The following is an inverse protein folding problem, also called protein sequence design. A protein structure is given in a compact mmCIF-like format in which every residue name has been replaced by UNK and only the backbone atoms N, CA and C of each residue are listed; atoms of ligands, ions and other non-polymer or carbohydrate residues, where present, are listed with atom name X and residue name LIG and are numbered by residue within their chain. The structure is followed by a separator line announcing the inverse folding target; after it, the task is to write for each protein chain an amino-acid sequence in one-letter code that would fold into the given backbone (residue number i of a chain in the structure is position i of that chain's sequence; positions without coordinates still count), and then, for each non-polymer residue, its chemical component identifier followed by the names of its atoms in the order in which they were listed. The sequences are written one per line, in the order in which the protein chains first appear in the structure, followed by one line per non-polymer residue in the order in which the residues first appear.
data_IF_402713342775
#
_entry.id   IF_402713342775
#
_cell.length_a   1.000
_cell.length_b   1.000
_cell.length_c   1.000
_cell.angle_alpha   90.00
_cell.angle_beta   90.00
_cell.angle_gamma   90.00
#
_symmetry.space_group_name_H-M   'P 1'
#
loop_
_entity.id
_entity.type
_entity.pdbx_description
1 polymer ?
#
# COMPACT_ATOMS: atom_id res chain seq x y z
N UNK A 1 73.61 87.16 20.79
CA UNK A 1 73.07 86.20 22.06
C UNK A 1 72.08 86.01 21.61
N UNK A 2 71.05 84.98 20.80
CA UNK A 2 71.52 83.36 21.32
C UNK A 2 70.26 83.44 22.44
N UNK A 3 69.50 82.37 22.03
CA UNK A 3 68.19 81.82 22.05
C UNK A 3 66.65 82.19 22.08
N UNK A 4 65.81 81.19 21.78
CA UNK A 4 65.77 79.68 21.87
C UNK A 4 64.36 79.55 21.09
N UNK A 5 64.60 78.33 20.39
CA UNK A 5 63.22 78.16 19.96
C UNK A 5 62.52 76.89 20.36
N UNK A 6 61.37 76.92 21.50
CA UNK A 6 60.90 76.18 21.98
C UNK A 6 59.66 76.09 21.50
N UNK A 7 59.49 75.17 20.24
CA UNK A 7 57.80 74.91 19.91
C UNK A 7 57.62 73.51 21.04
N UNK A 8 56.32 73.74 21.19
CA UNK A 8 55.84 72.87 22.41
C UNK A 8 54.97 72.07 21.68
N UNK A 9 54.98 71.13 20.95
CA UNK A 9 54.20 69.99 19.69
C UNK A 9 52.95 69.30 20.93
N UNK A 10 51.91 69.93 21.61
CA UNK A 10 50.88 68.98 21.76
C UNK A 10 50.05 68.90 21.14
N UNK A 11 49.94 67.96 20.67
CA UNK A 11 48.77 67.20 20.72
C UNK A 11 48.09 66.50 19.40
N UNK A 12 48.66 65.49 19.25
CA UNK A 12 48.14 64.33 17.96
C UNK A 12 48.45 62.82 18.39
N UNK A 13 48.44 62.88 19.74
CA UNK A 13 48.80 61.05 20.14
C UNK A 13 47.43 60.47 20.92
N UNK A 14 46.15 60.87 21.53
CA UNK A 14 44.96 60.39 21.51
C UNK A 14 43.99 60.20 20.29
N UNK A 15 43.88 61.12 19.53
CA UNK A 15 43.07 60.31 18.39
C UNK A 15 43.06 59.29 17.16
N UNK A 16 44.70 59.14 17.13
CA UNK A 16 45.16 57.45 16.74
C UNK A 16 44.84 56.30 17.66
N UNK A 17 44.88 56.46 19.06
CA UNK A 17 44.62 55.20 19.34
C UNK A 17 43.07 55.07 20.09
N UNK A 18 41.99 56.28 19.87
CA UNK A 18 40.61 56.36 19.60
C UNK A 18 40.18 55.53 18.35
N UNK A 19 41.36 55.92 17.24
CA UNK A 19 40.30 55.51 15.85
C UNK A 19 40.64 53.84 15.83
N UNK A 20 41.51 53.73 15.87
CA UNK A 20 42.29 52.48 15.81
C UNK A 20 41.44 51.30 16.95
N UNK A 21 40.87 51.77 18.21
CA UNK A 21 40.08 51.19 18.96
C UNK A 21 38.23 51.19 18.26
N UNK A 22 38.17 51.87 17.24
CA UNK A 22 36.85 52.08 16.79
C UNK A 22 36.82 50.95 15.46
N UNK A 23 37.82 51.38 14.74
CA UNK A 23 38.00 50.37 13.84
C UNK A 23 37.88 48.73 13.83
N UNK A 24 38.88 48.41 15.29
CA UNK A 24 38.45 47.23 15.70
C UNK A 24 37.09 47.19 16.02
N UNK A 25 36.20 47.86 16.75
CA UNK A 25 35.10 47.35 17.39
C UNK A 25 34.34 47.06 16.16
N UNK A 26 34.12 48.14 14.82
CA UNK A 26 33.54 47.88 14.03
C UNK A 26 33.71 46.61 13.27
N UNK A 27 34.99 46.48 12.98
CA UNK A 27 35.56 45.03 11.84
C UNK A 27 34.87 43.89 13.16
N UNK A 28 35.31 43.67 14.37
CA UNK A 28 34.68 42.78 15.17
C UNK A 28 32.94 42.68 14.92
N UNK A 29 32.10 43.75 15.16
CA UNK A 29 30.65 43.35 15.34
C UNK A 29 30.22 43.40 13.70
N UNK A 30 31.06 43.54 12.15
CA UNK A 30 30.70 42.74 11.13
C UNK A 30 31.21 41.65 11.13
N UNK A 31 32.22 41.23 11.37
CA UNK A 31 32.30 39.88 11.40
C UNK A 31 31.18 39.07 12.13
N UNK A 32 31.13 39.23 13.58
CA UNK A 32 29.92 38.66 14.36
C UNK A 32 28.79 38.37 13.68
N UNK A 33 28.25 39.90 12.88
CA UNK A 33 27.15 39.90 12.22
C UNK A 33 27.01 39.09 11.06
N UNK A 34 28.10 38.81 10.59
CA UNK A 34 28.46 38.14 9.13
C UNK A 34 28.66 36.45 9.60
N UNK A 35 28.92 36.31 10.29
CA UNK A 35 29.24 34.92 11.00
C UNK A 35 27.87 34.31 11.91
N UNK A 36 26.94 34.92 12.34
CA UNK A 36 25.70 34.87 12.29
C UNK A 36 24.15 34.79 11.73
N UNK A 37 24.77 35.26 10.35
CA UNK A 37 24.09 35.35 9.09
C UNK A 37 24.33 33.90 8.40
N UNK A 38 25.95 33.09 9.00
CA UNK A 38 26.57 32.10 7.82
C UNK A 38 25.88 31.23 8.63
N UNK A 39 26.16 31.06 10.09
CA UNK A 39 25.73 30.45 10.84
C UNK A 39 24.03 29.94 11.05
N UNK A 40 22.99 31.35 10.57
CA UNK A 40 22.05 30.90 10.43
C UNK A 40 21.64 30.17 8.99
N UNK A 41 22.29 30.77 7.97
CA UNK A 41 22.13 30.07 6.74
C UNK A 41 22.59 28.19 6.49
N UNK A 42 23.73 28.22 7.17
CA UNK A 42 24.15 26.95 7.60
C UNK A 42 23.27 25.92 8.47
N UNK A 43 22.37 26.42 9.49
CA UNK A 43 21.65 25.91 10.44
C UNK A 43 20.39 25.09 9.50
N UNK A 44 19.32 26.06 8.97
CA UNK A 44 18.37 25.52 7.99
C UNK A 44 19.01 24.70 7.42
N UNK A 45 20.05 24.26 6.44
CA UNK A 45 20.27 23.66 5.53
C UNK A 45 20.36 22.30 6.17
N UNK A 46 21.51 22.17 7.42
CA UNK A 46 21.46 21.03 7.68
C UNK A 46 20.42 19.96 8.48
N UNK A 47 19.33 20.95 8.84
CA UNK A 47 17.80 20.40 9.61
C UNK A 47 17.28 19.84 7.90
N UNK A 48 17.42 20.83 6.97
CA UNK A 48 16.89 20.36 5.68
C UNK A 48 17.17 18.95 5.31
N UNK A 49 18.92 18.87 5.05
CA UNK A 49 19.37 17.53 4.55
C UNK A 49 18.81 16.75 6.05
N UNK A 50 19.28 16.94 7.01
CA UNK A 50 18.60 15.64 7.73
C UNK A 50 17.32 14.86 8.19
N UNK A 51 16.39 16.20 7.69
CA UNK A 51 14.94 15.65 7.79
C UNK A 51 14.76 15.00 6.08
N UNK A 52 15.40 15.29 5.01
CA UNK A 52 15.73 14.32 3.42
C UNK A 52 16.18 12.98 4.06
N UNK A 53 17.20 12.82 4.79
CA UNK A 53 17.80 11.81 4.98
C UNK A 53 16.82 10.89 5.76
N UNK A 54 15.90 11.34 6.70
CA UNK A 54 15.27 10.83 8.00
C UNK A 54 13.48 10.59 6.41
N UNK A 55 13.33 10.95 5.65
CA UNK A 55 12.26 10.94 4.37
C UNK A 55 12.86 9.68 3.67
N UNK A 56 13.90 9.44 3.07
CA UNK A 56 14.59 8.62 2.84
C UNK A 56 14.38 7.27 3.37
N UNK A 57 14.94 7.27 4.51
CA UNK A 57 15.44 5.89 5.35
C UNK A 57 14.11 5.69 5.90
N UNK A 58 13.32 6.52 6.49
CA UNK A 58 11.39 5.56 6.24
C UNK A 58 10.61 5.33 5.21
N UNK A 59 10.94 6.02 3.80
CA UNK A 59 10.60 5.52 2.44
C UNK A 59 11.10 4.13 2.44
N UNK A 60 12.48 3.83 2.71
CA UNK A 60 12.79 2.35 2.28
C UNK A 60 12.59 1.22 3.49
N UNK A 61 12.50 2.02 4.83
CA UNK A 61 11.85 1.03 6.10
C UNK A 61 10.31 1.05 5.69
N UNK A 62 9.84 1.25 4.93
CA UNK A 62 8.00 1.07 4.70
C UNK A 62 7.89 0.05 3.47
N UNK A 63 9.19 -0.03 2.22
CA UNK A 63 9.23 -0.59 1.64
C UNK A 63 9.34 -1.81 2.34
N UNK A 64 10.81 -2.30 2.63
CA UNK A 64 11.46 -3.58 2.86
C UNK A 64 10.58 -4.34 4.16
N UNK A 65 10.16 -3.25 5.39
CA UNK A 65 9.57 -3.71 6.44
C UNK A 65 8.32 -4.20 6.89
N UNK A 66 7.43 -3.42 5.32
CA UNK A 66 6.40 -3.59 6.13
C UNK A 66 6.13 -4.25 4.35
N UNK A 67 6.45 -3.68 3.10
CA UNK A 67 5.90 -4.47 1.85
C UNK A 67 4.95 -3.17 1.30
N UNK A 68 4.91 -1.69 1.71
CA UNK A 68 4.37 -0.95 1.64
C UNK A 68 4.96 -0.14 -0.06
N UNK A 69 4.20 0.67 -0.96
CA UNK A 69 4.76 1.06 -2.14
C UNK A 69 4.52 -0.45 -3.28
N UNK A 70 4.15 -1.48 -2.64
CA UNK A 70 3.69 -2.94 -3.24
C UNK A 70 2.57 -2.94 -2.94
N UNK A 71 1.92 -3.21 -3.28
CA UNK A 71 -0.25 -3.92 -2.56
C UNK A 71 -0.50 -4.79 -3.35
N UNK A 72 -0.94 -5.69 -3.35
CA UNK A 72 -1.88 -6.70 -4.08
C UNK A 72 -2.20 -5.75 -5.02
N UNK A 73 -2.44 -6.35 -6.28
CA UNK A 73 -2.94 -5.40 -7.77
C UNK A 73 -4.18 -6.38 -8.31
N UNK A 74 -5.41 -5.42 -8.19
CA UNK A 74 -6.24 -5.99 -9.30
C UNK A 74 -6.47 -5.47 -10.89
N UNK A 75 -7.12 -6.04 -11.49
CA UNK A 75 -7.78 -5.66 -12.49
C UNK A 75 -9.20 -5.68 -12.61
N UNK A 76 -9.56 -4.87 -13.50
CA UNK A 76 -10.77 -4.71 -13.81
C UNK A 76 -11.21 -5.62 -14.67
N UNK A 77 -12.18 -6.61 -14.85
CA UNK A 77 -12.64 -7.90 -15.73
C UNK A 77 -14.19 -7.58 -15.85
N UNK A 78 -14.88 -7.55 -17.43
CA UNK A 78 -15.92 -6.88 -17.49
C UNK A 78 -16.75 -8.35 -17.42
N UNK A 79 -16.26 -9.74 -17.61
CA UNK A 79 -17.35 -10.94 -17.43
C UNK A 79 -17.22 -11.10 -15.62
N UNK A 80 -15.87 -11.07 -14.61
CA UNK A 80 -15.50 -11.21 -13.78
C UNK A 80 -15.81 -10.18 -12.49
N UNK A 81 -16.30 -9.00 -12.69
CA UNK A 81 -16.10 -7.87 -12.05
C UNK A 81 -14.63 -7.51 -11.97
N UNK A 82 -13.92 -8.21 -11.11
CA UNK A 82 -12.24 -8.05 -10.99
C UNK A 82 -11.29 -9.31 -10.79
N UNK A 83 -10.45 -9.27 -10.70
CA UNK A 83 -9.78 -10.29 -10.41
C UNK A 83 -8.73 -9.87 -9.56
N UNK A 84 -7.27 -10.45 -9.07
CA UNK A 84 -6.43 -10.03 -9.00
C UNK A 84 -5.12 -10.14 -10.05
N UNK A 85 -4.61 -9.45 -10.52
CA UNK A 85 -3.59 -9.45 -11.40
C UNK A 85 -2.81 -10.87 -10.82
N UNK A 86 -2.66 -11.63 -12.49
CA UNK A 86 -1.85 -12.36 -12.62
C UNK A 86 -0.56 -12.32 -12.56
N UNK A 87 0.39 -13.15 -11.74
CA UNK A 87 1.90 -13.30 -11.41
C UNK A 87 2.37 -12.10 -10.39
N UNK A 88 1.27 -12.57 -9.76
CA UNK A 88 2.02 -11.56 -8.29
C UNK A 88 2.93 -12.31 -7.14
N UNK A 89 3.81 -11.94 -7.28
CA UNK A 89 4.97 -12.63 -6.04
C UNK A 89 5.53 -11.55 -4.70
N UNK A 90 5.16 -10.96 -3.93
CA UNK A 90 5.78 -10.14 -2.93
C UNK A 90 5.41 -10.54 -1.40
N UNK A 91 5.84 -9.70 -0.38
CA UNK A 91 5.75 -9.77 1.03
C UNK A 91 4.94 -8.91 1.26
N UNK A 92 3.86 -8.75 1.96
CA UNK A 92 3.11 -7.57 3.09
C UNK A 92 3.43 -8.27 4.46
N UNK A 93 3.56 -7.55 4.98
CA UNK A 93 3.57 -7.14 6.82
C UNK A 93 4.23 -8.59 7.36
N UNK A 94 5.52 -8.79 6.07
CA UNK A 94 5.99 -9.87 6.84
C UNK A 94 5.17 -11.37 6.06
N UNK A 95 3.99 -11.24 5.49
CA UNK A 95 3.43 -12.58 4.80
C UNK A 95 3.39 -12.33 3.33
N UNK A 96 4.13 -13.88 2.79
CA UNK A 96 4.11 -14.13 1.31
C UNK A 96 2.87 -14.22 0.92
N UNK A 97 2.71 -13.44 -0.29
CA UNK A 97 1.54 -13.69 -1.19
C UNK A 97 1.68 -14.02 -2.60
N UNK A 98 1.10 -15.12 -3.19
CA UNK A 98 1.20 -15.28 -4.44
C UNK A 98 0.06 -15.77 -5.19
N UNK A 99 -0.33 -14.84 -6.23
CA UNK A 99 -1.11 -15.02 -7.36
C UNK A 99 -0.06 -15.81 -8.72
N UNK A 100 -0.94 -16.89 -9.28
CA UNK A 100 -0.14 -17.56 -10.68
C UNK A 100 -0.50 -16.75 -11.87
N UNK A 101 -0.70 -17.30 -13.18
CA UNK A 101 -1.14 -17.19 -14.29
C UNK A 101 -2.70 -16.38 -14.08
N UNK A 102 -3.70 -17.88 -13.71
CA UNK A 102 -4.59 -17.88 -13.77
C UNK A 102 -5.41 -16.93 -12.07
N UNK A 103 -4.67 -15.63 -11.43
CA UNK A 103 -5.24 -15.20 -10.75
C UNK A 103 -5.64 -16.13 -9.73
N UNK A 104 -4.94 -16.83 -9.52
CA UNK A 104 -5.69 -17.74 -8.00
C UNK A 104 -4.37 -17.37 -6.85
N UNK A 105 -5.12 -18.02 -5.85
CA UNK A 105 -4.01 -17.81 -4.53
C UNK A 105 -3.39 -19.19 -4.30
N UNK A 106 -2.66 -19.35 -5.29
CA UNK A 106 -1.91 -21.06 -5.04
C UNK A 106 -0.68 -21.14 -6.07
N UNK A 107 -0.11 -21.75 -5.67
CA UNK A 107 0.90 -22.37 -7.23
C UNK A 107 0.11 -22.68 -8.36
N UNK A 108 1.01 -22.15 -9.65
CA UNK A 108 0.28 -22.94 -10.69
C UNK A 108 -0.05 -24.16 -10.84
N UNK A 109 -1.33 -24.58 -11.10
CA UNK A 109 -1.49 -26.18 -12.01
C UNK A 109 -0.63 -26.52 -12.61
N UNK A 110 -0.22 -28.09 -12.13
CA UNK A 110 0.63 -29.10 -12.94
C UNK A 110 0.45 -29.02 -14.41
N UNK A 111 1.62 -29.03 -15.13
CA UNK A 111 1.14 -29.25 -16.97
C UNK A 111 2.47 -30.21 -16.82
N UNK A 112 1.43 -31.52 -17.42
CA UNK A 112 0.83 -32.15 -17.82
C UNK A 112 -0.12 -32.64 -15.78
N UNK A 113 -1.11 -33.04 -16.29
CA UNK A 113 -1.63 -32.97 -14.73
C UNK A 113 -0.97 -34.36 -14.24
N UNK A 114 -0.84 -34.40 -12.92
CA UNK A 114 -0.30 -35.63 -12.59
C UNK A 114 -1.23 -36.83 -12.21
N UNK A 115 -1.38 -38.07 -12.40
CA UNK A 115 -2.27 -38.83 -12.49
C UNK A 115 -2.69 -39.35 -11.13
N UNK A 116 -1.30 -39.53 -10.18
CA UNK A 116 -1.55 -39.79 -9.03
C UNK A 116 -1.57 -38.94 -7.99
N UNK A 117 -2.09 -37.68 -8.78
CA UNK A 117 -2.48 -36.26 -7.64
C UNK A 117 -3.86 -36.20 -7.66
N UNK A 118 -4.50 -36.08 -6.61
CA UNK A 118 -6.05 -35.38 -7.10
C UNK A 118 -6.14 -34.11 -7.08
N UNK A 119 -6.75 -33.36 -8.18
CA UNK A 119 -6.81 -31.91 -7.81
C UNK A 119 -7.97 -31.60 -7.67
N UNK A 120 -7.90 -30.45 -6.86
CA UNK A 120 -8.91 -29.72 -6.27
C UNK A 120 -8.92 -28.28 -6.35
N UNK A 121 -10.13 -28.12 -7.02
CA UNK A 121 -10.57 -26.44 -7.04
C UNK A 121 -11.33 -26.08 -6.38
N UNK A 122 -10.91 -24.76 -5.90
CA UNK A 122 -11.71 -24.23 -4.92
C UNK A 122 -11.87 -22.67 -4.87
N UNK A 123 -13.26 -22.30 -4.71
CA UNK A 123 -13.43 -21.20 -5.43
C UNK A 123 -14.77 -20.46 -4.09
N UNK A 124 -14.40 -18.79 -4.02
CA UNK A 124 -14.65 -18.01 -2.86
C UNK A 124 -14.51 -16.80 -3.28
N UNK A 125 -14.82 -16.48 -1.55
CA UNK A 125 -14.55 -14.80 -1.36
C UNK A 125 -12.76 -14.26 -0.57
N UNK A 126 -13.49 -13.18 -0.01
CA UNK A 126 -12.14 -13.20 0.86
C UNK A 126 -11.81 -14.07 1.87
N UNK A 127 -12.49 -14.63 2.57
CA UNK A 127 -12.27 -15.93 3.57
C UNK A 127 -11.53 -17.09 3.48
N UNK A 128 -11.74 -17.05 1.98
CA UNK A 128 -10.87 -18.08 1.19
C UNK A 128 -9.42 -17.78 0.75
N UNK A 129 -9.00 -16.37 0.48
CA UNK A 129 -8.48 -15.36 0.21
C UNK A 129 -7.59 -15.43 1.52
N UNK A 130 -7.68 -14.84 2.46
CA UNK A 130 -7.06 -14.39 3.45
C UNK A 130 -6.42 -12.79 3.29
N UNK A 131 -6.21 -12.73 2.06
CA UNK A 131 -6.27 -11.17 2.34
C UNK A 131 -4.77 -10.84 2.46
N UNK A 132 -4.26 -9.56 3.07
CA UNK A 132 -2.63 -9.61 3.02
C UNK A 132 -2.10 -9.89 4.55
N UNK A 133 -3.57 -10.61 5.44
CA UNK A 133 -3.20 -10.90 6.84
C UNK A 133 -2.91 -12.57 6.81
N UNK A 134 -3.18 -13.18 5.64
CA UNK A 134 -2.97 -14.75 5.91
C UNK A 134 -0.99 -14.90 5.49
N UNK A 135 -0.31 -15.51 5.40
CA UNK A 135 0.61 -15.91 4.59
C UNK A 135 0.12 -16.69 3.63
N UNK A 136 0.97 -17.02 2.51
CA UNK A 136 0.91 -18.16 1.38
C UNK A 136 -0.10 -19.32 1.97
N UNK A 137 1.60 -20.07 2.99
CA UNK A 137 1.28 -20.89 3.97
C UNK A 137 0.40 -21.40 5.01
N UNK A 138 -0.37 -20.27 5.16
CA UNK A 138 -1.52 -20.67 5.90
C UNK A 138 -2.85 -19.81 5.63
N UNK A 139 -3.35 -20.17 4.21
CA UNK A 139 -4.39 -20.16 3.69
C UNK A 139 -5.07 -21.34 3.98
N UNK A 140 -6.49 -21.45 3.86
CA UNK A 140 -7.27 -22.78 3.96
C UNK A 140 -6.71 -23.77 3.10
N UNK A 141 -6.44 -23.66 1.76
CA UNK A 141 -6.01 -24.87 1.09
C UNK A 141 -4.56 -24.71 1.21
N UNK A 142 -4.11 -24.12 2.03
CA UNK A 142 -2.65 -25.07 2.16
C UNK A 142 -2.57 -25.74 3.49
N UNK A 143 -3.49 -24.99 4.35
CA UNK A 143 -3.66 -26.46 5.58
C UNK A 143 -4.81 -27.60 5.30
N UNK A 144 -5.27 -27.50 4.31
CA UNK A 144 -5.87 -28.84 3.44
C UNK A 144 -4.98 -29.35 3.10
N UNK A 145 -4.10 -29.18 1.99
CA UNK A 145 -2.82 -29.86 1.26
C UNK A 145 -2.14 -30.02 2.67
N UNK A 146 -1.55 -29.92 3.86
CA UNK A 146 -0.90 -29.70 5.21
C UNK A 146 -1.54 -31.46 5.84
N UNK A 147 -3.02 -31.09 6.11
CA UNK A 147 -3.35 -32.32 7.11
C UNK A 147 -3.48 -33.62 5.53
N UNK A 148 -3.74 -33.57 4.34
CA UNK A 148 -3.53 -34.85 3.49
C UNK A 148 -2.65 -35.31 2.76
N UNK A 149 -1.32 -34.42 3.31
CA UNK A 149 -0.55 -34.57 2.37
C UNK A 149 0.30 -35.58 4.29
N UNK A 150 -0.51 -35.73 5.23
CA UNK A 150 0.00 -35.82 6.50
C UNK A 150 -0.58 -37.43 7.09
N UNK A 151 -1.62 -37.38 6.35
CA UNK A 151 -2.40 -38.77 5.80
C UNK A 151 -1.97 -40.00 4.36
N UNK A 152 -0.65 -39.25 4.06
CA UNK A 152 -0.17 -40.10 2.67
C UNK A 152 -1.37 -39.83 1.40
N UNK A 153 -1.78 -38.84 1.33
CA UNK A 153 -2.39 -38.07 0.14
C UNK A 153 -1.70 -37.57 -0.57
N UNK A 154 -1.37 -37.57 -1.55
CA UNK A 154 -1.07 -36.32 -2.99
C UNK A 154 -1.96 -35.71 -3.39
N UNK A 155 -2.17 -34.77 -3.17
CA UNK A 155 -3.07 -33.70 -3.35
C UNK A 155 -2.74 -32.02 -4.39
N UNK A 156 -3.33 -31.38 -4.99
CA UNK A 156 -3.17 -30.28 -5.86
C UNK A 156 -4.56 -29.54 -5.77
N UNK A 157 -4.14 -28.26 -4.54
CA UNK A 157 -5.37 -27.39 -4.35
C UNK A 157 -5.22 -26.10 -4.98
N UNK A 158 -5.70 -25.75 -5.94
CA UNK A 158 -6.66 -24.35 -6.78
C UNK A 158 -7.17 -23.40 -5.89
N UNK A 159 -6.79 -22.28 -6.08
CA UNK A 159 -7.31 -21.04 -4.64
C UNK A 159 -7.94 -20.11 -5.93
N UNK A 160 -9.27 -19.95 -6.44
CA UNK A 160 -9.99 -19.18 -7.60
C UNK A 160 -11.31 -18.22 -6.12
N UNK A 161 -10.48 -17.11 -5.68
CA UNK A 161 -10.55 -16.81 -4.91
C UNK A 161 -10.72 -14.94 -4.77
N UNK A 162 -11.49 -13.72 -4.29
CA UNK A 162 -11.37 -12.81 -4.07
C UNK A 162 -11.87 -12.16 -3.13
N UNK A 163 -11.80 -11.01 -2.68
CA UNK A 163 -12.98 -10.36 -1.47
C UNK A 163 -13.90 -9.97 -2.42
N UNK A 164 -15.32 -9.91 -1.39
CA UNK A 164 -16.36 -9.52 -1.79
C UNK A 164 -17.13 -10.49 -3.50
N UNK A 165 -16.38 -11.73 -3.73
CA UNK A 165 -17.19 -12.34 -4.93
C UNK A 165 -18.22 -13.14 -4.65
N UNK A 166 -19.39 -12.48 -4.89
CA UNK A 166 -20.17 -13.32 -5.01
C UNK A 166 -20.53 -14.36 -6.21
N UNK A 167 -21.95 -15.15 -5.70
CA UNK A 167 -21.92 -16.64 -6.72
C UNK A 167 -21.88 -16.08 -8.27
N UNK A 168 -22.01 -14.94 -8.42
CA UNK A 168 -21.89 -14.75 -10.18
C UNK A 168 -20.22 -14.66 -10.41
N UNK A 169 -19.46 -14.49 -9.37
CA UNK A 169 -18.54 -13.68 -9.68
C UNK A 169 -17.64 -14.87 -10.08
N UNK A 170 -17.74 -16.42 -8.97
CA UNK A 170 -17.07 -17.82 -8.77
C UNK A 170 -17.78 -18.34 -10.40
N UNK A 171 -19.11 -18.48 -10.86
CA UNK A 171 -19.55 -18.49 -12.21
C UNK A 171 -18.74 -17.94 -13.29
N UNK A 172 -18.71 -16.92 -13.31
CA UNK A 172 -17.88 -15.84 -14.04
C UNK A 172 -16.40 -16.56 -14.19
N UNK A 173 -15.74 -16.44 -13.07
CA UNK A 173 -14.66 -17.37 -13.29
C UNK A 173 -14.34 -18.70 -13.60
N UNK A 174 -15.31 -19.10 -13.23
CA UNK A 174 -15.50 -21.10 -13.91
C UNK A 174 -15.97 -21.13 -15.12
N UNK A 175 -16.56 -19.81 -15.64
CA UNK A 175 -16.81 -19.97 -17.33
C UNK A 175 -15.42 -19.43 -18.01
N UNK A 176 -14.41 -18.77 -17.57
CA UNK A 176 -13.66 -17.85 -18.09
C UNK A 176 -12.34 -18.89 -18.30
N UNK A 177 -12.07 -19.54 -16.81
CA UNK A 177 -10.61 -20.47 -16.75
C UNK A 177 -11.24 -21.62 -16.96
N UNK A 178 -12.33 -22.42 -16.66
CA UNK A 178 -12.78 -23.51 -16.63
C UNK A 178 -12.14 -24.26 -15.43
N UNK A 179 -12.34 -25.41 -15.24
CA UNK A 179 -12.08 -26.18 -14.00
C UNK A 179 -10.80 -27.28 -14.25
N UNK A 180 -9.41 -26.57 -14.80
CA UNK A 180 -8.48 -27.21 -14.93
C UNK A 180 -8.39 -28.49 -14.90
N UNK A 181 -8.98 -29.32 -15.06
CA UNK A 181 -9.38 -31.05 -15.36
C UNK A 181 -9.54 -31.17 -13.45
N UNK A 182 -9.89 -30.50 -12.61
CA UNK A 182 -10.31 -30.95 -11.44
C UNK A 182 -10.94 -32.30 -11.11
N UNK A 183 -10.38 -32.84 -10.03
CA UNK A 183 -11.48 -33.96 -9.72
C UNK A 183 -12.87 -33.25 -8.77
N UNK A 184 -12.72 -32.41 -8.02
CA UNK A 184 -13.11 -31.88 -7.30
C UNK A 184 -13.37 -30.26 -7.25
N UNK A 185 -14.38 -29.80 -7.71
CA UNK A 185 -14.81 -28.22 -7.17
C UNK A 185 -15.63 -28.13 -5.92
N UNK A 186 -14.73 -27.48 -4.78
CA UNK A 186 -15.39 -26.94 -3.85
C UNK A 186 -16.09 -25.35 -3.49
N UNK A 187 -17.19 -24.61 -3.25
CA UNK A 187 -17.79 -23.59 -3.22
C UNK A 187 -17.53 -23.29 -2.14
N UNK A 188 -16.66 -22.42 -1.61
CA UNK A 188 -17.04 -21.54 -0.55
C UNK A 188 -17.95 -20.46 -0.23
N UNK A 189 -19.00 -20.26 -0.03
CA UNK A 189 -20.34 -19.42 0.28
C UNK A 189 -20.27 -19.31 1.44
N UNK A 190 -19.83 -17.68 1.80
CA UNK A 190 -20.19 -17.04 2.94
C UNK A 190 -21.55 -16.73 3.00
N UNK A 191 -22.53 -16.51 4.01
CA UNK A 191 -24.16 -16.68 4.32
C UNK A 191 -24.65 -15.16 3.73
N UNK A 192 -23.77 -14.44 3.60
CA UNK A 192 -23.82 -13.00 2.91
C UNK A 192 -23.86 -13.40 1.22
N UNK A 193 -22.67 -14.50 0.84
CA UNK A 193 -22.30 -13.73 -0.42
C UNK A 193 -23.80 -14.89 -1.39
N UNK A 194 -24.80 -15.52 -0.61
CA UNK A 194 -25.68 -16.36 -1.20
C UNK A 194 -26.71 -15.42 -1.83
N UNK A 195 -26.41 -14.47 -1.17
CA UNK A 195 -27.65 -12.31 -1.88
C UNK A 195 -26.93 -11.76 -2.67
N UNK A 196 -25.78 -11.73 -2.28
CA UNK A 196 -25.46 -10.60 -2.93
C UNK A 196 -25.29 -10.80 -4.48
N UNK A 197 -25.16 -9.69 -5.01
CA UNK A 197 -24.94 -9.36 -6.44
C UNK A 197 -23.67 -9.56 -6.70
N UNK A 198 -23.61 -9.82 -8.02
CA UNK A 198 -22.28 -9.88 -8.49
C UNK A 198 -21.39 -9.25 -8.59
N UNK A 199 -20.18 -8.94 -7.93
CA UNK A 199 -19.19 -7.91 -7.70
C UNK A 199 -18.99 -7.35 -8.81
N UNK A 200 -18.85 -5.78 -9.37
CA UNK A 200 -18.50 -4.71 -10.07
C UNK A 200 -17.00 -4.44 -10.38
N UNK A 201 -16.58 -4.09 -11.41
CA UNK A 201 -15.19 -3.64 -11.96
C UNK A 201 -14.98 -2.34 -11.42
N UNK A 202 -16.19 -1.68 -11.05
CA UNK A 202 -16.17 -0.28 -11.06
C UNK A 202 -15.36 0.42 -10.00
N UNK A 203 -15.05 -0.21 -8.58
CA UNK A 203 -14.15 -0.02 -7.81
C UNK A 203 -12.59 -0.02 -7.81
N UNK A 204 -12.08 -0.95 -8.96
CA UNK A 204 -10.96 -1.12 -9.17
C UNK A 204 -10.30 0.02 -9.56
N UNK A 205 -9.03 0.06 -8.86
CA UNK A 205 -7.85 1.85 -9.09
C UNK A 205 -8.94 3.27 -8.93
N UNK A 206 -9.93 3.08 -8.27
CA UNK A 206 -10.86 3.97 -8.39
C UNK A 206 -11.30 4.21 -6.31
N UNK A 207 -10.61 3.26 -5.30
CA UNK A 207 -10.70 3.04 -4.39
C UNK A 207 -9.56 2.35 -3.92
N UNK A 208 -9.02 3.05 -2.51
CA UNK A 208 -7.71 2.79 -2.32
C UNK A 208 -7.46 1.22 -1.59
N UNK A 209 -8.79 0.50 -1.10
CA UNK A 209 -8.84 -0.77 -0.80
C UNK A 209 -7.88 -1.47 -2.60
N UNK A 210 -8.71 -1.14 -3.65
CA UNK A 210 -9.00 -1.93 -4.85
C UNK A 210 -7.67 -1.38 -5.59
N UNK A 211 -5.98 -1.45 -5.32
CA UNK A 211 -5.45 -0.65 -6.17
C UNK A 211 -5.34 -1.35 -7.38
N UNK A 212 -5.53 -0.78 -8.70
CA UNK A 212 -4.60 -1.33 -9.88
C UNK A 212 -3.48 -1.01 -10.66
N UNK A 213 -2.74 0.03 -10.05
CA UNK A 213 -1.22 0.33 -10.06
C UNK A 213 -0.55 0.58 -8.66
N UNK A 214 0.91 0.46 -8.47
CA UNK A 214 1.32 0.73 -7.66
C UNK A 214 1.56 2.14 -7.20
N UNK A 215 1.41 2.65 -5.76
CA UNK A 215 1.71 3.97 -5.55
C UNK A 215 3.33 4.33 -5.68
N UNK A 216 3.36 5.35 -6.12
CA UNK A 216 4.63 5.85 -6.41
C UNK A 216 5.69 5.95 -5.53
N UNK A 217 5.18 6.28 -3.75
CA UNK A 217 5.92 5.80 -2.78
C UNK A 217 4.91 5.00 -1.65
N UNK A 218 5.89 4.65 -0.69
CA UNK A 218 5.36 3.89 0.23
C UNK A 218 4.66 4.19 1.29
N UNK A 219 4.95 5.97 1.29
CA UNK A 219 4.58 6.90 2.21
C UNK A 219 3.32 7.82 1.65
N UNK A 220 2.76 7.56 0.28
CA UNK A 220 1.40 7.44 -0.06
C UNK A 220 0.73 6.47 0.13
N UNK A 221 1.03 5.15 0.00
CA UNK A 221 0.43 4.46 0.87
C UNK A 221 -0.23 4.50 1.96
N UNK A 222 0.62 4.56 2.91
CA UNK A 222 0.71 4.52 4.06
C UNK A 222 -0.26 5.39 4.27
N UNK A 223 -0.33 6.42 4.03
CA UNK A 223 -1.14 7.76 4.13
C UNK A 223 -2.55 7.41 3.78
N UNK A 224 -2.67 7.17 2.39
CA UNK A 224 -4.00 7.14 1.78
C UNK A 224 -4.75 5.59 2.41
N UNK A 225 -4.21 4.51 2.04
CA UNK A 225 -4.60 3.32 3.18
C UNK A 225 -5.05 3.18 4.14
N UNK A 226 -3.77 3.16 5.30
CA UNK A 226 -4.12 2.89 6.26
C UNK A 226 -4.52 4.07 7.26
N UNK A 227 -3.95 5.43 7.24
CA UNK A 227 -3.74 6.36 8.22
C UNK A 227 -5.47 7.25 8.27
N UNK A 228 -5.02 7.84 6.98
CA UNK A 228 -6.46 9.00 6.61
C UNK A 228 -7.66 8.21 7.41
N UNK A 229 -7.80 6.91 6.29
CA UNK A 229 -9.52 6.28 6.92
C UNK A 229 -9.43 5.80 8.19
N UNK A 230 -8.26 5.62 9.36
CA UNK A 230 -8.26 5.42 10.05
C UNK A 230 -8.39 6.46 11.85
N UNK A 231 -8.19 7.49 11.22
CA UNK A 231 -7.90 9.02 12.01
C UNK A 231 -8.30 9.99 12.17
N UNK A 232 -8.60 10.17 10.22
CA UNK A 232 -9.03 11.35 9.83
C UNK A 232 -10.33 11.56 8.81
N UNK A 233 -10.85 10.20 8.84
CA UNK A 233 -12.14 10.42 7.91
C UNK A 233 -12.96 10.14 8.28
N UNK A 234 -14.29 11.39 8.51
CA UNK A 234 -15.19 12.12 9.04
C UNK A 234 -16.23 10.80 8.96
N UNK A 235 -17.04 10.53 10.24
CA UNK A 235 -17.58 9.50 10.74
C UNK A 235 -18.95 9.42 9.47
N UNK A 236 -19.00 10.46 8.80
CA UNK A 236 -20.18 11.01 8.05
C UNK A 236 -19.84 10.25 6.71
N UNK A 237 -18.80 10.00 6.32
CA UNK A 237 -18.18 9.63 5.09
C UNK A 237 -18.35 7.90 4.98
N UNK A 238 -18.71 7.48 6.09
CA UNK A 238 -19.00 6.39 5.81
C UNK A 238 -20.31 5.58 5.31
N UNK A 239 -21.36 6.53 5.08
CA UNK A 239 -22.53 6.37 4.90
C UNK A 239 -22.51 7.00 3.07
N UNK A 240 -21.60 7.75 2.61
CA UNK A 240 -21.66 7.90 1.45
C UNK A 240 -21.08 6.65 0.39
N UNK A 241 -20.49 5.91 0.58
CA UNK A 241 -19.51 5.42 -0.47
C UNK A 241 -20.20 3.43 -0.14
N UNK A 242 -21.28 3.39 0.11
CA UNK A 242 -22.03 2.37 -0.21
C UNK A 242 -22.65 2.81 -1.43
N UNK A 243 -22.53 1.81 -2.37
CA UNK A 243 -23.19 2.01 -3.42
C UNK A 243 -24.89 1.80 -3.02
N UNK A 244 -25.89 2.76 -3.49
CA UNK A 244 -26.90 2.78 -3.40
C UNK A 244 -27.52 1.52 -4.40
N UNK A 245 -27.38 0.21 -3.64
CA UNK A 245 -28.29 -0.81 -4.51
C UNK A 245 -29.68 0.45 -4.72
N UNK A 246 -29.81 0.37 -6.20
CA UNK A 246 -31.09 0.89 -6.40
C UNK A 246 -32.23 -0.22 -5.29
N UNK A 247 -32.96 0.32 -5.20
CA UNK A 247 -34.48 -0.26 -4.17
C UNK A 247 -34.73 -1.67 -5.33
N UNK A 248 -34.62 -3.08 -4.68
CA UNK A 248 -35.43 -3.94 -5.64
C UNK A 248 -36.25 -3.80 -6.55
N UNK A 249 -36.13 -3.81 -8.02
CA UNK A 249 -37.28 -3.30 -8.39
C UNK A 249 -38.60 -4.66 -7.91
N UNK A 250 -39.95 -4.19 -7.82
CA UNK A 250 -40.72 -4.41 -7.38
C UNK A 250 -40.96 -5.77 -8.28
N UNK A 251 -41.63 -7.28 -7.96
CA UNK A 251 -41.47 -8.37 -8.50
C UNK A 251 -42.44 -8.55 -9.72
N UNK A 252 -41.87 -8.16 -11.22
CA UNK A 252 -43.05 -8.12 -11.85
C UNK A 252 -44.28 -9.33 -11.65
N UNK A 253 -45.51 -8.84 -12.02
CA UNK A 253 -46.22 -9.88 -11.84
C UNK A 253 -46.03 -11.76 -12.49
N UNK A 254 -45.30 -11.54 -13.58
CA UNK A 254 -44.59 -13.21 -14.10
C UNK A 254 -44.01 -14.08 -12.64
N UNK A 255 -43.17 -13.52 -11.53
CA UNK A 255 -42.43 -13.95 -10.84
C UNK A 255 -43.34 -14.46 -9.48
N UNK A 256 -45.18 -13.70 -9.17
CA UNK A 256 -45.74 -14.08 -8.57
C UNK A 256 -46.83 -15.09 -8.84
N UNK A 257 -47.04 -15.88 -10.48
CA UNK A 257 -47.52 -16.62 -10.88
C UNK A 257 -46.74 -17.68 -11.01
N UNK A 258 -45.48 -17.68 -10.42
CA UNK A 258 -44.54 -19.36 -10.82
C UNK A 258 -44.40 -19.57 -9.47
N UNK A 259 -45.19 -18.55 -8.35
CA UNK A 259 -45.19 -19.72 -6.64
C UNK A 259 -46.53 -20.37 -6.36
N UNK A 260 -47.44 -20.27 -7.51
CA UNK A 260 -48.90 -20.79 -6.98
C UNK A 260 -48.61 -22.50 -7.88
#
# INVERSE_FOLDING_TARGET
MAGDRGAIDHGLHGDRRASAIADRQLGSAIFVVARLVEVRRWGWQRWAVGLLAIAIASEFALRWGFGLGNPVLLQADPALGYRFQPDQDLRRFGNRIRYNQYSQRSEPPLEPRSPDQARILLTGDSVLNGGTLADQSETIPAYMAAIWTAQGQSVELLNASAGSWGLGNQLAYLQTFGFFDSDLLIIFVGTHDLVQPTSTSAVVGNHPDFPSRRPLLAWQELWTRYLWRRYLQPRWWRWRSQPLLPPPEPPTAAVLEAQV
#
